data_IF_128012998697
#
_entry.id   IF_128012998697
#
_cell.length_a   1.000
_cell.length_b   1.000
_cell.length_c   1.000
_cell.angle_alpha   90.00
_cell.angle_beta   90.00
_cell.angle_gamma   90.00
#
_symmetry.space_group_name_H-M   'P 1'
#
loop_
_entity.id
_entity.type
_entity.pdbx_description
1 polymer ?
#
# COMPACT_ATOMS: atom_id res chain seq x y z
N UNK A 1 2.53 -24.04 -14.07
CA UNK A 1 3.14 -24.13 -15.52
C UNK A 1 4.30 -23.89 -14.77
N UNK A 2 5.47 -24.58 -14.78
CA UNK A 2 7.10 -24.36 -14.18
C UNK A 2 7.48 -23.74 -14.62
N UNK A 3 8.01 -22.48 -14.80
CA UNK A 3 8.84 -21.42 -15.04
C UNK A 3 10.32 -22.31 -14.94
N UNK A 4 10.72 -22.70 -16.33
CA UNK A 4 11.98 -23.13 -16.58
C UNK A 4 13.18 -21.83 -16.29
N UNK A 5 13.75 -21.97 -15.58
CA UNK A 5 14.86 -20.75 -14.77
C UNK A 5 15.87 -20.62 -15.71
N UNK A 6 16.39 -21.67 -15.88
CA UNK A 6 17.43 -22.00 -16.69
C UNK A 6 16.83 -21.70 -18.92
N UNK A 7 16.00 -21.45 -19.20
CA UNK A 7 15.81 -21.16 -20.13
C UNK A 7 15.61 -19.84 -20.10
N UNK A 8 14.46 -19.20 -19.03
CA UNK A 8 14.71 -17.77 -18.80
C UNK A 8 16.34 -16.99 -18.94
N UNK A 9 16.84 -17.38 -18.41
CA UNK A 9 18.52 -17.04 -18.17
C UNK A 9 18.92 -16.88 -19.48
N UNK A 10 19.30 -17.50 -20.36
CA UNK A 10 19.65 -17.84 -21.70
C UNK A 10 18.77 -17.06 -22.73
N UNK A 11 17.49 -16.65 -22.45
CA UNK A 11 16.77 -15.56 -23.12
C UNK A 11 17.18 -14.19 -22.63
N UNK A 12 17.12 -13.65 -21.66
CA UNK A 12 17.83 -12.50 -20.89
C UNK A 12 19.19 -11.98 -21.75
N UNK A 13 19.84 -12.91 -21.42
CA UNK A 13 21.89 -13.45 -21.83
C UNK A 13 21.23 -12.78 -23.68
N UNK A 14 20.27 -13.60 -24.31
CA UNK A 14 20.27 -13.37 -25.48
C UNK A 14 19.84 -11.93 -25.79
N UNK A 15 18.53 -11.51 -25.09
CA UNK A 15 18.19 -9.95 -25.23
C UNK A 15 19.11 -9.23 -24.99
N UNK A 16 19.97 -9.50 -23.94
CA UNK A 16 21.19 -8.03 -23.86
C UNK A 16 22.16 -8.65 -24.51
N UNK A 17 22.56 -9.22 -25.93
CA UNK A 17 23.76 -9.09 -26.65
C UNK A 17 22.30 -8.61 -27.96
N UNK A 18 21.66 -8.44 -28.57
CA UNK A 18 21.09 -7.91 -29.29
C UNK A 18 20.73 -6.48 -29.27
N UNK A 19 20.68 -6.51 -27.84
CA UNK A 19 20.29 -4.45 -27.44
C UNK A 19 22.04 -4.53 -28.09
N UNK A 20 23.17 -5.02 -28.15
CA UNK A 20 24.25 -4.22 -27.70
C UNK A 20 24.55 -4.56 -29.09
N UNK A 21 24.41 -5.54 -29.90
CA UNK A 21 24.97 -5.93 -31.44
C UNK A 21 24.17 -5.31 -32.56
N UNK A 22 22.19 -5.30 -32.33
CA UNK A 22 21.88 -4.84 -34.07
C UNK A 22 20.71 -4.21 -33.41
N UNK A 23 20.17 -3.32 -32.58
CA UNK A 23 19.26 -2.24 -32.47
C UNK A 23 19.83 -0.99 -33.01
N UNK A 24 18.71 -0.27 -33.98
CA UNK A 24 19.20 1.07 -34.18
C UNK A 24 18.81 1.98 -32.72
N UNK A 25 19.73 3.10 -32.31
CA UNK A 25 20.01 3.33 -31.05
C UNK A 25 18.56 4.67 -31.01
N UNK A 26 18.34 5.10 -32.32
CA UNK A 26 16.81 6.22 -32.23
C UNK A 26 15.72 5.80 -31.90
N UNK A 27 15.45 4.32 -32.28
CA UNK A 27 13.92 3.72 -32.30
C UNK A 27 13.99 3.14 -30.73
N UNK A 28 14.56 3.03 -30.23
CA UNK A 28 15.01 2.38 -28.86
C UNK A 28 14.72 3.58 -27.92
N UNK A 29 15.36 4.74 -28.20
CA UNK A 29 15.48 5.74 -27.45
C UNK A 29 13.95 5.90 -27.71
N UNK A 30 13.20 6.29 -28.78
CA UNK A 30 11.79 6.52 -28.52
C UNK A 30 10.77 5.53 -28.05
N UNK A 31 11.30 4.04 -28.25
CA UNK A 31 10.27 3.14 -27.24
C UNK A 31 10.70 3.69 -25.73
N UNK A 32 11.58 3.84 -25.18
CA UNK A 32 11.95 4.00 -23.97
C UNK A 32 11.20 5.38 -23.36
N UNK A 33 10.91 6.34 -24.06
CA UNK A 33 10.67 8.01 -23.66
C UNK A 33 9.10 7.33 -23.87
N UNK A 34 8.50 6.61 -24.53
CA UNK A 34 7.30 6.08 -24.26
C UNK A 34 6.92 5.50 -23.05
N UNK A 35 7.44 4.70 -22.82
CA UNK A 35 7.36 3.93 -21.91
C UNK A 35 7.85 4.47 -20.30
N UNK A 36 8.39 5.20 -20.36
CA UNK A 36 8.57 6.45 -19.26
C UNK A 36 7.55 7.30 -19.37
N UNK A 37 6.96 7.77 -20.29
CA UNK A 37 5.60 8.25 -20.47
C UNK A 37 4.41 7.66 -19.72
N UNK A 38 4.32 6.90 -20.21
CA UNK A 38 3.32 5.64 -20.04
C UNK A 38 3.18 4.89 -18.49
N UNK A 39 4.24 4.70 -18.13
CA UNK A 39 4.70 3.68 -17.02
C UNK A 39 5.10 4.63 -15.71
N UNK A 40 4.41 4.76 -14.66
CA UNK A 40 5.14 5.11 -13.42
C UNK A 40 6.47 4.40 -12.90
N UNK A 41 7.54 5.12 -12.39
CA UNK A 41 8.57 4.38 -12.11
C UNK A 41 8.91 3.16 -10.97
N UNK A 42 7.78 3.12 -10.34
CA UNK A 42 7.91 1.93 -9.40
C UNK A 42 6.98 0.90 -10.51
N UNK A 43 6.21 0.95 -11.48
CA UNK A 43 5.85 -0.35 -12.40
C UNK A 43 6.65 -0.16 -13.66
N UNK A 44 7.39 0.41 -13.68
CA UNK A 44 9.13 -0.27 -14.96
C UNK A 44 9.59 -1.51 -14.90
N UNK A 45 9.85 -2.30 -13.09
CA UNK A 45 10.58 -3.48 -13.58
C UNK A 45 9.18 -4.74 -13.56
N UNK A 46 7.72 -4.09 -13.04
CA UNK A 46 6.80 -5.27 -12.91
C UNK A 46 6.65 -4.90 -14.64
N UNK A 47 6.00 -4.17 -15.21
CA UNK A 47 6.15 -4.05 -16.67
C UNK A 47 6.98 -5.14 -17.76
N UNK A 48 8.40 -4.69 -17.01
CA UNK A 48 9.17 -5.42 -18.05
C UNK A 48 9.41 -6.88 -17.30
N UNK A 49 8.94 -7.06 -16.16
CA UNK A 49 9.09 -8.78 -15.99
C UNK A 49 7.96 -9.51 -16.82
N UNK A 50 6.92 -8.71 -16.98
CA UNK A 50 5.63 -9.29 -18.18
C UNK A 50 6.08 -9.00 -19.65
N UNK A 51 6.82 -8.26 -19.82
CA UNK A 51 7.14 -8.27 -21.18
C UNK A 51 8.05 -9.13 -21.59
N UNK A 52 8.94 -9.96 -20.57
CA UNK A 52 9.75 -11.01 -20.42
C UNK A 52 9.12 -12.13 -20.41
N UNK A 53 8.11 -12.11 -19.15
CA UNK A 53 7.51 -13.60 -19.48
C UNK A 53 6.43 -13.84 -20.91
N UNK A 54 6.22 -12.47 -21.56
CA UNK A 54 5.67 -12.44 -23.47
C UNK A 54 6.27 -13.03 -23.67
N UNK A 55 7.32 -12.54 -24.18
CA UNK A 55 8.34 -13.17 -25.24
C UNK A 55 8.70 -14.58 -24.77
N UNK A 56 8.90 -14.91 -23.91
CA UNK A 56 9.00 -16.06 -23.59
C UNK A 56 7.83 -17.44 -23.78
N UNK A 57 6.45 -16.87 -24.04
CA UNK A 57 5.56 -17.62 -24.23
C UNK A 57 5.13 -17.75 -25.44
N UNK A 58 5.14 -16.41 -26.81
CA UNK A 58 5.40 -15.81 -28.22
C UNK A 58 3.23 -16.15 -27.89
N UNK A 59 2.90 -16.12 -27.52
CA UNK A 59 1.30 -16.08 -27.59
C UNK A 59 1.07 -14.70 -27.21
N UNK A 60 0.43 -14.22 -28.50
CA UNK A 60 -0.50 -12.71 -28.02
C UNK A 60 -1.66 -13.18 -27.58
N UNK A 61 -2.20 -12.79 -26.48
CA UNK A 61 -3.49 -12.90 -26.12
C UNK A 61 -5.07 -11.78 -26.59
N UNK A 62 -5.30 -12.52 -27.26
CA UNK A 62 -6.20 -11.43 -27.86
C UNK A 62 -7.21 -11.20 -26.99
N UNK A 63 -7.29 -9.72 -27.14
CA UNK A 63 -8.17 -8.98 -25.75
C UNK A 63 -9.61 -9.25 -25.56
N UNK A 64 -9.88 -10.19 -26.36
CA UNK A 64 -11.33 -10.98 -26.35
C UNK A 64 -11.43 -12.65 -25.71
N UNK A 65 -10.12 -13.12 -25.46
CA UNK A 65 -10.35 -14.06 -24.65
C UNK A 65 -9.38 -14.31 -23.45
N UNK A 66 -9.75 -13.38 -22.20
CA UNK A 66 -9.37 -14.19 -21.01
C UNK A 66 -10.41 -15.27 -20.44
N UNK A 67 -10.14 -16.20 -20.84
CA UNK A 67 -10.65 -17.61 -20.18
C UNK A 67 -10.66 -17.59 -18.94
N UNK A 68 -11.22 -17.41 -17.98
CA UNK A 68 -11.06 -17.75 -16.58
C UNK A 68 -10.70 -19.41 -16.47
N UNK A 69 -9.13 -19.60 -16.03
CA UNK A 69 -8.84 -20.98 -15.65
C UNK A 69 -8.16 -21.09 -14.64
N UNK A 70 -8.88 -21.33 -13.58
CA UNK A 70 -8.09 -21.90 -12.32
C UNK A 70 -7.26 -22.85 -12.42
N UNK A 71 -6.04 -22.56 -11.54
CA UNK A 71 -4.63 -23.17 -10.91
C UNK A 71 -3.84 -22.64 -9.43
N UNK A 72 -3.28 -23.31 -8.66
CA UNK A 72 -3.20 -23.62 -7.22
C UNK A 72 -1.99 -22.50 -6.82
N UNK A 73 -3.02 -21.58 -5.41
CA UNK A 73 -1.69 -21.40 -4.38
C UNK A 73 0.36 -21.16 -4.75
N UNK A 74 0.56 -19.96 -5.07
CA UNK A 74 1.22 -19.02 -4.69
C UNK A 74 1.07 -17.63 -4.27
N UNK A 75 1.62 -17.29 -3.01
CA UNK A 75 1.10 -16.21 -2.02
C UNK A 75 1.62 -15.04 -2.91
N UNK A 76 0.84 -14.34 -3.56
CA UNK A 76 1.02 -12.69 -3.17
C UNK A 76 -0.59 -12.20 -2.93
N UNK A 77 -0.56 -11.68 -1.55
CA UNK A 77 -1.67 -10.55 -1.75
C UNK A 77 -1.95 -9.54 -2.42
N UNK A 78 -2.84 -9.70 -3.72
CA UNK A 78 -2.99 -8.12 -3.71
C UNK A 78 -4.44 -7.46 -3.61
N UNK A 79 -4.03 -6.52 -3.57
CA UNK A 79 -5.34 -5.16 -3.02
C UNK A 79 -6.82 -5.76 -3.89
N UNK A 80 -8.20 -6.00 -2.96
CA UNK A 80 -8.83 -5.18 -3.06
C UNK A 80 -9.72 -6.21 -2.59
N UNK A 81 -11.33 -5.58 -1.60
CA UNK A 81 -12.07 -5.58 -0.87
C UNK A 81 -12.32 -7.10 -0.11
N UNK A 82 -12.60 -6.92 1.38
CA UNK A 82 -13.05 -7.17 1.97
C UNK A 82 -12.57 -8.59 2.67
N UNK A 83 -12.24 -7.85 4.28
CA UNK A 83 -12.60 -8.24 5.10
C UNK A 83 -12.04 -7.04 6.80
N UNK A 84 -12.51 -6.70 7.35
CA UNK A 84 -12.26 -6.30 8.48
C UNK A 84 -11.53 -7.73 9.35
N UNK A 85 -10.44 -7.24 9.38
CA UNK A 85 -9.77 -8.42 10.03
C UNK A 85 -8.38 -8.56 10.75
N UNK A 86 -8.11 -6.94 11.19
CA UNK A 86 -7.52 -6.65 12.00
C UNK A 86 -7.57 -6.36 13.24
N UNK A 87 -8.22 -7.41 14.18
CA UNK A 87 -8.65 -7.76 15.49
C UNK A 87 -9.82 -6.57 16.05
N UNK A 88 -10.81 -7.28 15.48
CA UNK A 88 -12.59 -6.96 15.94
C UNK A 88 -12.36 -7.04 17.39
N UNK A 89 -11.20 -6.66 18.09
CA UNK A 89 -11.53 -6.36 19.76
C UNK A 89 -13.02 -5.65 19.85
N UNK A 90 -13.77 -6.21 19.57
CA UNK A 90 -15.35 -5.30 19.77
C UNK A 90 -15.14 -5.00 20.76
N UNK A 91 -14.37 -3.53 20.85
CA UNK A 91 -15.01 -2.47 21.52
C UNK A 91 -16.09 -2.38 21.36
N UNK A 92 -17.73 -2.17 21.91
CA UNK A 92 -18.76 -1.81 22.35
C UNK A 92 -18.75 -0.17 21.40
N UNK A 93 -19.06 0.12 20.71
CA UNK A 93 -19.11 1.32 20.26
C UNK A 93 -19.86 2.75 20.99
N UNK A 94 -20.02 1.93 21.77
CA UNK A 94 -20.48 2.77 23.52
C UNK A 94 -18.84 3.01 24.31
N UNK A 95 -17.71 2.39 23.93
CA UNK A 95 -17.14 2.77 25.34
C UNK A 95 -15.72 2.84 24.02
N UNK A 96 -16.05 3.21 23.01
CA UNK A 96 -14.36 3.29 22.14
C UNK A 96 -14.79 4.47 21.36
N UNK A 97 -13.78 5.70 21.49
CA UNK A 97 -14.30 7.40 20.69
C UNK A 97 -12.74 7.07 19.68
N UNK A 98 -13.29 8.27 18.99
CA UNK A 98 -12.78 8.04 17.65
C UNK A 98 -11.71 9.73 17.80
N UNK A 99 -10.50 9.79 17.69
CA UNK A 99 -9.83 10.45 17.70
C UNK A 99 -9.32 11.39 15.77
N UNK A 100 -9.25 12.14 15.86
CA UNK A 100 -8.81 12.72 14.80
C UNK A 100 -7.17 13.03 14.98
N UNK A 101 -6.39 13.09 13.96
CA UNK A 101 -4.86 13.40 13.68
C UNK A 101 -4.85 14.49 12.78
N UNK A 102 -4.35 15.35 12.99
CA UNK A 102 -4.02 16.34 11.54
C UNK A 102 -2.79 16.11 10.70
N UNK A 103 -2.52 14.43 10.69
CA UNK A 103 -1.68 14.10 10.03
C UNK A 103 -2.34 12.37 9.16
N UNK A 104 -1.73 12.19 8.12
CA UNK A 104 -1.97 10.95 6.82
C UNK A 104 -0.70 10.70 6.24
N UNK A 105 -1.53 9.84 5.57
CA UNK A 105 -0.57 9.47 4.69
C UNK A 105 0.86 10.40 3.51
N UNK A 106 0.71 11.58 3.24
CA UNK A 106 1.42 12.13 2.47
C UNK A 106 2.24 12.25 3.28
N UNK A 107 2.46 12.49 4.77
CA UNK A 107 3.56 12.15 5.69
C UNK A 107 3.83 11.46 6.23
N UNK A 108 3.66 10.11 5.37
CA UNK A 108 4.50 8.42 5.77
C UNK A 108 3.91 8.02 6.93
N UNK A 109 2.64 8.42 7.22
CA UNK A 109 2.09 8.21 8.79
C UNK A 109 1.60 6.47 8.15
N UNK A 110 1.48 5.78 9.07
CA UNK A 110 1.51 4.08 8.68
C UNK A 110 0.66 3.68 10.25
N UNK A 111 -0.17 2.84 10.05
CA UNK A 111 -0.85 2.39 11.64
C UNK A 111 0.10 1.85 12.75
N UNK A 112 1.28 1.43 12.44
CA UNK A 112 2.53 0.74 13.00
C UNK A 112 3.49 2.12 13.81
N UNK A 113 3.16 3.50 12.97
CA UNK A 113 3.32 4.69 13.50
C UNK A 113 2.51 5.30 14.50
N UNK A 114 1.33 5.27 14.21
CA UNK A 114 0.56 5.80 15.39
C UNK A 114 0.40 4.71 16.13
N UNK A 115 0.16 3.60 16.57
CA UNK A 115 0.40 3.20 17.58
C UNK A 115 1.48 3.00 18.66
N UNK A 116 2.72 2.90 17.40
CA UNK A 116 4.23 3.65 18.75
C UNK A 116 4.22 5.01 18.73
N UNK A 117 3.78 5.78 18.15
CA UNK A 117 3.69 7.09 18.89
C UNK A 117 2.61 7.55 19.94
N UNK A 118 1.01 6.47 19.94
CA UNK A 118 0.46 6.71 21.38
C UNK A 118 1.03 5.84 22.27
N UNK A 119 1.44 4.24 22.12
CA UNK A 119 2.45 3.80 23.00
C UNK A 119 3.22 4.38 23.99
N UNK A 120 4.08 5.24 22.87
CA UNK A 120 5.22 5.93 23.38
C UNK A 120 4.74 7.48 24.11
N UNK A 121 3.75 7.96 24.46
CA UNK A 121 3.36 9.37 25.12
C UNK A 121 2.42 9.11 26.11
N UNK A 122 1.36 7.43 25.78
CA UNK A 122 0.72 7.41 26.91
C UNK A 122 0.70 6.24 27.60
N UNK A 123 0.53 5.63 28.71
CA UNK A 123 0.47 4.17 28.99
C UNK A 123 -1.01 3.48 27.92
N UNK A 124 -0.82 3.64 26.87
CA UNK A 124 -2.04 2.82 26.36
C UNK A 124 -1.46 1.70 25.26
N UNK A 125 -2.05 0.87 25.80
CA UNK A 125 -1.29 -0.89 25.28
C UNK A 125 -2.86 -0.73 23.54
N UNK A 126 -1.46 -1.24 22.73
CA UNK A 126 -2.24 -1.79 21.53
C UNK A 126 -3.36 -2.44 21.51
N UNK A 127 -3.96 -3.49 22.72
CA UNK A 127 -5.05 -4.19 22.70
C UNK A 127 -6.45 -2.53 23.05
N UNK A 128 -6.29 -1.19 23.87
CA UNK A 128 -6.91 -0.54 24.02
C UNK A 128 -7.14 0.65 21.97
N UNK A 129 -6.15 -0.02 21.22
CA UNK A 129 -6.58 1.05 19.80
C UNK A 129 -7.27 0.09 18.90
N UNK A 130 -8.63 0.66 18.63
CA UNK A 130 -9.17 -0.59 17.65
C UNK A 130 -9.02 0.06 16.14
N UNK A 131 -10.02 0.69 15.13
CA UNK A 131 -9.97 0.85 13.78
C UNK A 131 -8.99 1.97 13.95
N UNK A 132 -8.28 1.55 12.64
CA UNK A 132 -7.13 3.12 12.32
C UNK A 132 -7.59 3.51 10.76
N UNK A 133 -8.28 4.24 10.22
CA UNK A 133 -7.97 4.97 8.95
C UNK A 133 -7.72 6.22 8.82
N UNK A 134 -6.45 6.12 7.70
CA UNK A 134 -5.51 6.69 7.29
C UNK A 134 -6.09 7.37 5.83
N UNK A 135 -6.22 8.54 5.94
CA UNK A 135 -6.27 9.49 4.46
C UNK A 135 -5.16 9.96 4.33
N UNK A 136 -5.18 11.16 3.68
CA UNK A 136 -4.13 11.71 2.75
C UNK A 136 -3.34 12.63 3.61
N UNK A 137 -4.35 13.56 4.22
CA UNK A 137 -3.70 14.58 5.05
C UNK A 137 -4.29 14.50 6.25
N UNK A 138 -4.93 14.25 7.12
CA UNK A 138 -5.28 13.18 8.06
C UNK A 138 -5.12 11.87 8.16
N UNK A 139 -5.55 11.76 9.39
CA UNK A 139 -5.74 10.00 10.10
C UNK A 139 -7.23 9.76 11.52
N UNK A 140 -7.65 9.37 11.37
CA UNK A 140 -8.57 8.98 12.55
C UNK A 140 -8.72 7.07 13.30
N UNK A 141 -7.94 7.31 14.52
CA UNK A 141 -7.77 6.33 15.45
C UNK A 141 -9.21 6.19 16.49
N UNK A 142 -9.48 4.92 16.68
CA UNK A 142 -10.66 4.59 17.78
C UNK A 142 -9.67 3.97 18.75
N UNK A 143 -10.29 4.55 19.96
CA UNK A 143 -9.55 4.51 21.10
C UNK A 143 -10.89 4.24 22.25
N UNK A 144 -10.34 3.16 23.43
CA UNK A 144 -11.37 3.31 24.58
C UNK A 144 -11.47 4.44 25.11
N UNK A 145 -12.44 4.83 25.13
CA UNK A 145 -13.26 5.85 26.14
C UNK A 145 -12.51 6.74 27.27
N UNK A 146 -12.12 5.73 27.98
CA UNK A 146 -11.02 5.69 29.45
C UNK A 146 -9.74 6.29 29.42
N UNK A 147 -9.07 5.85 27.92
CA UNK A 147 -7.65 6.86 27.61
C UNK A 147 -7.64 7.71 26.26
N UNK A 148 -8.68 8.10 25.81
CA UNK A 148 -9.26 9.05 25.10
C UNK A 148 -8.94 10.58 25.39
N UNK A 149 -9.18 10.95 26.41
CA UNK A 149 -8.42 12.47 26.91
C UNK A 149 -6.74 12.08 27.64
N UNK A 150 -6.42 10.97 28.06
CA UNK A 150 -5.06 10.84 27.94
C UNK A 150 -4.56 11.30 27.05
N UNK A 151 -4.84 10.51 25.97
CA UNK A 151 -4.34 10.72 24.77
C UNK A 151 -4.22 11.73 23.86
N UNK A 152 -5.66 12.73 24.18
CA UNK A 152 -5.56 14.16 23.30
C UNK A 152 -4.40 15.04 24.17
N UNK A 153 -4.45 14.95 25.57
CA UNK A 153 -3.99 16.00 26.58
C UNK A 153 -1.98 15.74 26.07
N UNK A 154 -1.95 14.57 25.86
CA UNK A 154 -0.70 14.13 26.03
C UNK A 154 0.32 14.19 24.58
N UNK A 155 -0.57 14.26 23.23
CA UNK A 155 -0.29 14.29 21.53
C UNK A 155 -0.25 15.44 21.48
N UNK A 156 -1.47 16.44 21.89
CA UNK A 156 -1.51 17.86 21.28
C UNK A 156 -0.58 18.68 21.07
N UNK A 157 0.07 19.18 20.46
CA UNK A 157 0.84 19.98 20.31
C UNK A 157 2.61 19.53 20.17
N UNK A 158 2.52 18.10 19.98
CA UNK A 158 3.72 17.64 19.62
C UNK A 158 4.51 17.61 18.63
N UNK A 159 5.72 18.09 17.75
CA UNK A 159 6.44 18.38 17.20
C UNK A 159 6.34 17.07 16.55
N UNK A 160 5.91 16.53 15.23
CA UNK A 160 5.49 15.12 14.79
C UNK A 160 6.48 15.62 13.31
N UNK A 161 7.54 15.31 12.66
CA UNK A 161 8.07 15.53 11.55
C UNK A 161 8.01 16.72 11.11
N UNK A 162 8.37 17.64 11.55
CA UNK A 162 8.37 19.36 11.42
C UNK A 162 6.96 19.60 11.46
N UNK A 163 6.29 19.39 11.98
CA UNK A 163 5.02 20.25 11.91
C UNK A 163 4.16 19.20 13.55
N UNK A 164 3.76 20.76 14.21
CA UNK A 164 2.66 20.57 15.05
C UNK A 164 1.87 19.57 14.78
N UNK A 165 1.60 18.23 15.85
CA UNK A 165 0.16 17.56 15.87
C UNK A 165 -1.01 17.87 16.38
N UNK A 166 -1.99 17.95 15.44
CA UNK A 166 -2.91 18.52 16.31
C UNK A 166 -4.28 17.13 16.72
N UNK A 167 -4.48 16.76 17.48
CA UNK A 167 -5.25 15.58 17.96
C UNK A 167 -6.38 15.92 18.63
N UNK A 168 -7.89 15.84 18.39
CA UNK A 168 -8.84 16.37 18.50
C UNK A 168 -9.90 15.26 19.02
N UNK A 169 -11.40 15.35 19.30
CA UNK A 169 -11.74 14.34 19.28
C UNK A 169 -12.94 14.33 17.90
N UNK A 170 -12.71 13.30 17.16
CA UNK A 170 -13.53 13.21 15.98
C UNK A 170 -14.95 13.22 16.08
N UNK A 171 -15.76 14.04 14.93
CA UNK A 171 -17.29 14.31 14.72
C UNK A 171 -17.54 12.90 13.73
N UNK A 172 -17.93 11.99 14.78
CA UNK A 172 -18.56 10.80 14.12
C UNK A 172 -19.25 11.00 13.68
N UNK A 173 -19.96 11.21 11.82
CA UNK A 173 -21.19 11.50 11.71
C UNK A 173 -22.14 10.38 11.88
N UNK A 174 -22.13 9.24 12.36
CA UNK A 174 -22.89 8.34 12.76
C UNK A 174 -24.17 7.94 13.51
N UNK A 175 -24.06 9.02 14.55
CA UNK A 175 -25.15 9.75 15.34
C UNK A 175 -26.43 10.70 15.04
N UNK A 176 -26.32 11.22 13.83
CA UNK A 176 -27.42 11.09 13.03
C UNK A 176 -28.14 10.35 11.68
N UNK A 177 -29.09 9.80 11.97
CA UNK A 177 -30.26 9.43 11.74
C UNK A 177 -31.24 9.40 12.82
#
# INVERSE_FOLDING_TARGET
MEMDKEKADKNLDTIINRIQKETDLDTLKEYRRLFKKKISVFNRSWAAAWLFMYYDKKETPDPAVVKKQDKPDAKKPVKEEKTNAASEINLSEEEAKSLFFSIGKNRRLYPREIIALICSKTSTEREDIGSIRILDNYSFVQVRNTKADEIIQSLNGIKFRGRSLTVNYAKSKAAEE
#
